data_IF_737999298429
#
_entry.id   IF_737999298429
#
_cell.length_a   1.000
_cell.length_b   1.000
_cell.length_c   1.000
_cell.angle_alpha   90.00
_cell.angle_beta   90.00
_cell.angle_gamma   90.00
#
_symmetry.space_group_name_H-M   'P 1'
#
loop_
_entity.id
_entity.type
_entity.pdbx_description
1 polymer ?
#
# COMPACT_ATOMS: atom_id res chain seq x y z
N UNK A 1 -3.06 -10.90 2.69
CA UNK A 1 -3.75 -9.93 1.33
C UNK A 1 -2.89 -10.65 -0.39
N UNK A 2 -1.81 -10.32 -0.22
CA UNK A 2 -0.63 -11.16 -1.24
C UNK A 2 -0.97 -12.36 -1.62
N UNK A 3 -0.81 -13.10 -0.56
CA UNK A 3 -0.51 -14.70 -0.98
C UNK A 3 -2.01 -15.23 -1.26
N UNK A 4 -3.39 -14.44 -0.59
CA UNK A 4 -4.67 -15.01 -0.87
C UNK A 4 -4.88 -14.25 -2.52
N UNK A 5 -4.42 -13.36 -3.04
CA UNK A 5 -4.73 -12.67 -4.37
C UNK A 5 -4.10 -13.67 -5.26
N UNK A 6 -2.36 -13.91 -4.75
CA UNK A 6 -2.02 -14.80 -6.06
C UNK A 6 -2.66 -16.10 -5.94
N UNK A 7 -2.81 -16.80 -4.77
CA UNK A 7 -3.37 -18.63 -4.74
C UNK A 7 -5.11 -17.84 -5.57
N UNK A 8 -5.70 -17.05 -5.38
CA UNK A 8 -7.20 -17.02 -6.43
C UNK A 8 -6.94 -17.00 -7.61
N UNK A 9 -5.98 -16.61 -8.18
CA UNK A 9 -5.37 -17.30 -9.91
C UNK A 9 -5.49 -18.39 -10.38
N UNK A 10 -5.41 -19.26 -9.45
CA UNK A 10 -4.94 -20.71 -9.68
C UNK A 10 -6.50 -21.59 -9.09
N UNK A 11 -7.28 -21.09 -8.92
CA UNK A 11 -8.13 -21.47 -8.52
C UNK A 11 -9.22 -22.73 -9.69
N UNK A 12 -8.64 -22.44 -10.35
CA UNK A 12 -9.85 -23.30 -11.47
C UNK A 12 -8.24 -24.48 -11.93
N UNK A 13 -7.18 -24.40 -11.99
CA UNK A 13 -5.88 -25.28 -11.83
C UNK A 13 -4.78 -25.58 -10.65
N UNK A 14 -5.10 -25.47 -9.44
CA UNK A 14 -4.06 -25.34 -8.64
C UNK A 14 -3.03 -26.37 -8.77
N UNK A 15 -1.54 -26.30 -8.62
CA UNK A 15 -0.42 -26.98 -8.66
C UNK A 15 -0.32 -27.41 -7.04
N UNK A 16 0.94 -28.51 -7.03
CA UNK A 16 1.53 -28.71 -6.21
C UNK A 16 2.00 -27.57 -4.63
N UNK A 17 2.62 -26.77 -5.63
CA UNK A 17 3.35 -24.84 -5.13
C UNK A 17 2.29 -24.61 -4.66
N UNK A 18 1.29 -24.14 -5.09
CA UNK A 18 0.03 -23.95 -5.16
C UNK A 18 -0.23 -24.34 -3.48
N UNK A 19 -0.52 -25.30 -3.48
CA UNK A 19 -1.01 -25.97 -2.42
C UNK A 19 -0.12 -25.88 -1.24
N UNK A 20 1.12 -25.60 -1.62
CA UNK A 20 2.44 -25.23 -0.20
C UNK A 20 2.44 -24.06 0.18
N UNK A 21 1.97 -23.08 -0.80
CA UNK A 21 1.56 -22.05 -0.40
C UNK A 21 0.64 -21.60 0.27
N UNK A 22 -0.27 -22.04 0.05
CA UNK A 22 -2.11 -22.00 0.71
C UNK A 22 -1.95 -23.28 1.96
N UNK A 23 -0.71 -23.71 2.18
CA UNK A 23 -0.59 -24.80 3.82
C UNK A 23 0.53 -23.79 4.82
N UNK A 24 0.87 -22.84 4.02
CA UNK A 24 1.54 -21.91 5.04
C UNK A 24 0.75 -21.12 5.15
N UNK A 25 -0.26 -20.29 4.36
CA UNK A 25 -1.43 -19.32 5.02
C UNK A 25 -1.89 -19.73 6.17
N UNK A 26 -2.18 -21.13 5.68
CA UNK A 26 -2.82 -21.82 6.36
C UNK A 26 -2.17 -21.55 8.25
N UNK A 27 -0.98 -22.31 8.01
CA UNK A 27 -0.73 -22.38 9.24
C UNK A 27 0.27 -21.06 9.69
N UNK A 28 0.04 -19.63 8.84
CA UNK A 28 0.35 -18.52 9.27
C UNK A 28 -0.73 -17.97 10.00
N UNK A 29 -1.89 -18.24 9.40
CA UNK A 29 -3.28 -18.02 10.40
C UNK A 29 -3.87 -18.37 11.66
N UNK A 30 -3.28 -19.90 11.67
CA UNK A 30 -3.32 -20.41 13.19
C UNK A 30 -2.42 -20.42 14.44
N UNK A 31 -1.34 -19.50 13.71
CA UNK A 31 -0.21 -19.56 14.87
C UNK A 31 -0.26 -18.20 15.10
N UNK A 32 -1.18 -17.13 14.31
CA UNK A 32 -1.47 -16.28 15.19
C UNK A 32 -2.94 -15.38 14.99
N UNK A 33 -3.47 -16.27 15.67
CA UNK A 33 -5.10 -15.99 15.97
C UNK A 33 -4.91 -15.01 17.47
N UNK A 34 -3.89 -14.85 18.22
CA UNK A 34 -3.64 -14.03 19.31
C UNK A 34 -3.28 -12.58 19.14
N UNK A 35 -2.98 -12.40 17.18
CA UNK A 35 -2.31 -10.74 16.89
C UNK A 35 -3.66 -10.24 16.33
N UNK A 36 -3.71 -8.74 16.51
CA UNK A 36 -4.52 -8.21 16.78
C UNK A 36 -4.01 -6.70 15.90
N UNK A 37 -4.86 -6.25 15.49
CA UNK A 37 -4.01 -4.73 15.18
C UNK A 37 -4.74 -3.42 16.45
N UNK A 38 -4.07 -3.16 17.27
CA UNK A 38 -3.86 -2.12 18.17
C UNK A 38 -4.02 -0.87 18.52
N UNK A 39 -4.55 0.04 18.55
CA UNK A 39 -4.66 1.30 18.32
C UNK A 39 -4.23 1.78 20.40
N UNK A 40 -3.14 2.79 20.24
CA UNK A 40 -2.99 3.27 21.22
C UNK A 40 -3.23 5.11 20.96
N UNK A 41 -3.85 5.72 22.16
CA UNK A 41 -4.27 6.59 22.17
C UNK A 41 -3.23 8.00 22.11
N UNK A 42 -3.61 8.37 20.60
CA UNK A 42 -2.46 9.27 19.90
C UNK A 42 -3.04 10.59 20.09
N UNK A 43 -2.64 11.83 20.21
CA UNK A 43 -2.79 13.29 20.33
C UNK A 43 -3.01 13.77 18.49
N UNK A 44 -4.04 13.57 17.91
CA UNK A 44 -4.63 14.04 17.11
C UNK A 44 -5.19 12.52 16.00
N UNK A 45 -5.68 13.08 14.84
CA UNK A 45 -6.04 12.17 14.16
C UNK A 45 -5.20 12.69 12.75
N UNK A 46 -3.73 11.86 12.17
CA UNK A 46 -2.94 12.13 11.18
C UNK A 46 -3.06 11.19 10.05
N UNK A 47 -3.87 11.31 9.06
CA UNK A 47 -3.74 10.28 8.15
C UNK A 47 -2.25 10.22 7.38
N UNK A 48 -1.47 9.09 7.27
CA UNK A 48 -0.70 9.40 6.20
C UNK A 48 -0.67 7.67 5.61
N UNK A 49 -0.18 7.86 4.49
CA UNK A 49 0.17 6.90 3.73
C UNK A 49 1.08 6.17 2.68
N UNK A 50 1.45 5.01 2.45
CA UNK A 50 2.51 4.10 2.03
C UNK A 50 1.55 3.44 0.95
N UNK A 51 2.85 3.76 -0.37
CA UNK A 51 2.37 3.25 -1.64
C UNK A 51 3.85 2.42 -2.42
N UNK A 52 3.39 1.02 -2.27
CA UNK A 52 4.52 0.28 -3.20
C UNK A 52 3.59 -0.16 -4.48
N UNK A 53 4.82 -1.03 -5.40
CA UNK A 53 4.43 -1.93 -6.77
C UNK A 53 5.56 -2.79 -6.32
N UNK A 54 5.27 -4.32 -6.54
CA UNK A 54 6.37 -5.24 -7.45
C UNK A 54 6.34 -4.92 -8.78
N UNK A 55 7.54 -4.83 -9.36
CA UNK A 55 7.81 -4.62 -10.99
C UNK A 55 8.03 -6.17 -11.55
N UNK A 56 6.88 -6.76 -12.47
CA UNK A 56 6.62 -7.75 -13.16
C UNK A 56 6.62 -9.58 -11.86
N UNK A 57 5.93 -8.74 -10.95
CA UNK A 57 5.63 -9.88 -9.99
C UNK A 57 4.63 -11.10 -10.87
N UNK A 58 4.23 -10.51 -11.12
CA UNK A 58 3.27 -11.90 -12.36
C UNK A 58 4.11 -12.77 -13.60
N UNK A 59 4.34 -13.29 -13.80
CA UNK A 59 5.43 -14.02 -14.77
C UNK A 59 4.42 -14.65 -15.30
N UNK A 60 3.01 -14.89 -15.47
CA UNK A 60 2.26 -15.13 -15.91
C UNK A 60 1.45 -14.34 -16.90
N UNK A 61 1.70 -12.96 -16.72
CA UNK A 61 1.04 -11.82 -17.70
C UNK A 61 1.92 -10.45 -17.51
N UNK A 62 3.19 -10.67 -16.58
CA UNK A 62 3.81 -9.59 -16.74
C UNK A 62 3.78 -8.42 -15.86
N UNK A 63 2.52 -8.49 -15.55
CA UNK A 63 2.03 -7.55 -14.75
C UNK A 63 2.01 -6.94 -13.04
N UNK A 64 2.46 -6.14 -12.96
CA UNK A 64 3.08 -5.99 -10.98
C UNK A 64 1.74 -5.98 -10.41
N UNK A 65 2.13 -6.00 -9.27
CA UNK A 65 0.99 -6.16 -7.97
C UNK A 65 1.06 -4.45 -7.21
N UNK A 66 0.23 -3.46 -7.65
CA UNK A 66 0.09 -2.45 -6.65
C UNK A 66 -0.50 -2.66 -5.66
N UNK A 67 0.07 -2.17 -4.20
CA UNK A 67 -0.19 -1.89 -3.27
C UNK A 67 0.08 -0.22 -2.47
N UNK A 68 -1.20 -0.32 -1.67
CA UNK A 68 -1.21 0.70 -0.27
C UNK A 68 -1.53 0.15 1.06
N UNK A 69 -1.47 1.09 1.83
CA UNK A 69 -1.32 0.88 3.22
C UNK A 69 -1.48 2.55 3.78
N UNK A 70 -2.50 2.54 4.46
CA UNK A 70 -2.52 4.22 5.41
C UNK A 70 -2.90 3.90 6.68
N UNK A 71 -2.40 4.58 8.02
CA UNK A 71 -2.19 4.51 9.15
C UNK A 71 -3.01 5.91 9.48
N UNK A 72 -3.53 5.26 10.43
CA UNK A 72 -4.22 6.78 11.84
C UNK A 72 -3.16 6.13 13.40
N UNK A 73 -3.11 7.61 13.45
CA UNK A 73 -1.83 7.22 14.74
C UNK A 73 -0.79 5.81 15.06
N UNK A 74 -1.13 5.31 15.68
CA UNK A 74 -0.29 3.60 16.22
C UNK A 74 -0.70 3.09 15.21
N UNK A 75 -1.85 2.42 14.57
CA UNK A 75 -1.84 1.75 13.71
C UNK A 75 -2.41 1.64 11.90
N UNK A 76 -2.51 0.31 11.67
CA UNK A 76 -3.33 0.49 9.91
C UNK A 76 -4.84 0.31 10.09
N UNK A 77 -5.15 1.54 9.19
CA UNK A 77 -6.49 1.44 9.06
C UNK A 77 -7.37 1.30 7.81
N UNK A 78 -6.46 1.24 6.20
CA UNK A 78 -6.73 0.98 5.52
C UNK A 78 -5.37 0.19 4.63
N UNK A 79 -5.55 -0.52 3.25
CA UNK A 79 -5.08 -1.26 2.81
C UNK A 79 -5.44 -1.99 1.65
N UNK A 80 -4.60 -1.72 0.35
CA UNK A 80 -4.90 -3.31 -0.66
C UNK A 80 -3.44 -3.47 -1.06
N UNK A 81 -3.78 -4.50 -1.86
CA UNK A 81 -2.69 -5.40 -2.78
C UNK A 81 -3.91 -6.11 -4.01
N UNK A 82 -3.30 -5.26 -5.17
CA UNK A 82 -4.23 -5.35 -6.27
C UNK A 82 -3.12 -5.29 -7.44
N UNK A 83 -2.92 -6.60 -8.50
CA UNK A 83 -2.57 -6.56 -9.61
C UNK A 83 -2.69 -5.73 -10.58
N UNK A 84 -1.97 -4.84 -11.00
CA UNK A 84 -2.42 -3.75 -12.12
C UNK A 84 -3.28 -4.23 -13.53
N UNK A 85 -3.61 -3.77 -13.41
CA UNK A 85 -4.75 -3.56 -15.31
C UNK A 85 -3.88 -4.00 -16.85
N UNK A 86 -3.24 -2.42 -16.11
CA UNK A 86 -1.55 -2.76 -17.49
C UNK A 86 -0.59 -3.42 -17.54
N UNK A 87 0.11 -3.22 -17.87
CA UNK A 87 1.91 -4.26 -17.89
C UNK A 87 2.32 -2.77 -17.89
N UNK A 88 3.14 -2.61 -16.50
CA UNK A 88 3.86 -1.44 -16.62
C UNK A 88 5.64 -1.68 -17.20
N UNK A 89 6.05 -0.86 -18.07
CA UNK A 89 7.04 -1.20 -18.85
C UNK A 89 8.48 -0.86 -17.89
N UNK A 90 8.24 -0.16 -17.21
CA UNK A 90 10.00 -0.13 -15.91
C UNK A 90 8.99 0.09 -14.67
N UNK A 91 10.03 -0.31 -13.73
CA UNK A 91 9.40 -0.26 -11.91
C UNK A 91 9.16 1.17 -11.59
N UNK A 92 9.60 2.11 -12.36
CA UNK A 92 8.68 3.40 -12.35
C UNK A 92 7.78 3.83 -12.41
N UNK A 93 7.63 3.23 -13.46
CA UNK A 93 5.81 3.21 -14.38
C UNK A 93 4.92 2.41 -13.34
N UNK A 94 4.91 1.28 -12.42
CA UNK A 94 4.88 0.46 -11.89
C UNK A 94 4.46 0.97 -10.41
N UNK A 95 5.64 2.11 -9.98
CA UNK A 95 5.54 2.75 -8.93
C UNK A 95 4.37 3.94 -8.81
N UNK A 96 4.64 4.67 -9.71
CA UNK A 96 3.83 5.78 -10.27
C UNK A 96 2.24 4.98 -10.32
N UNK A 97 1.92 3.83 -10.88
CA UNK A 97 0.55 3.49 -10.93
C UNK A 97 -0.19 3.12 -9.64
N UNK A 98 0.72 2.69 -8.73
CA UNK A 98 0.74 2.22 -7.48
C UNK A 98 0.69 3.73 -6.47
N UNK A 99 1.24 5.22 -6.60
CA UNK A 99 0.97 6.02 -6.03
C UNK A 99 -0.50 6.97 -6.43
N UNK A 100 -0.78 6.64 -7.66
CA UNK A 100 -2.42 7.35 -8.08
C UNK A 100 -3.51 6.41 -7.58
N UNK A 101 -2.82 5.33 -7.26
CA UNK A 101 -3.92 4.76 -6.41
C UNK A 101 -4.42 5.25 -4.87
N UNK A 102 -2.90 5.36 -4.29
CA UNK A 102 -2.85 5.70 -2.88
C UNK A 102 -3.71 6.96 -2.86
N UNK A 103 -2.66 7.87 -4.28
CA UNK A 103 -3.71 9.41 -4.04
C UNK A 103 -4.85 9.25 -4.05
N UNK A 104 -5.78 8.21 -4.60
CA UNK A 104 -7.28 8.70 -4.91
C UNK A 104 -7.79 7.93 -3.71
N UNK A 105 -7.32 6.78 -2.79
CA UNK A 105 -7.83 6.46 -1.60
C UNK A 105 -7.41 7.18 -0.50
N UNK A 106 -6.51 8.18 -0.73
CA UNK A 106 -6.47 9.57 0.48
C UNK A 106 -7.25 10.91 0.67
N UNK A 107 -7.67 11.31 -0.69
CA UNK A 107 -8.89 11.72 -1.10
C UNK A 107 -9.96 10.91 -0.33
N UNK A 108 -10.18 10.18 -0.64
CA UNK A 108 -10.97 9.41 -0.46
C UNK A 108 -11.53 9.27 1.38
N UNK A 109 -10.74 8.40 1.77
CA UNK A 109 -10.22 8.46 3.35
C UNK A 109 -10.71 10.08 4.19
N UNK A 110 -9.71 11.24 3.11
CA UNK A 110 -9.76 12.70 3.84
C UNK A 110 -11.26 13.22 4.37
N UNK A 111 -12.38 12.51 2.73
CA UNK A 111 -13.66 12.83 2.97
C UNK A 111 -14.12 12.67 4.01
N UNK A 112 -14.09 10.68 3.98
CA UNK A 112 -14.51 10.28 5.32
C UNK A 112 -14.31 10.78 6.53
N UNK A 113 -13.11 10.90 6.84
CA UNK A 113 -12.43 11.37 7.99
C UNK A 113 -13.41 13.09 7.95
N UNK A 114 -13.42 13.42 7.28
CA UNK A 114 -14.45 15.13 7.14
C UNK A 114 -15.77 14.50 7.92
N UNK A 115 -16.57 13.79 7.56
CA UNK A 115 -17.81 13.14 7.54
C UNK A 115 -18.06 13.03 8.95
N UNK A 116 -17.00 12.06 9.74
CA UNK A 116 -16.47 11.78 11.11
C UNK A 116 -16.28 12.81 12.17
N UNK A 117 -16.43 13.86 11.70
CA UNK A 117 -15.76 15.39 12.33
C UNK A 117 -14.38 15.38 12.86
N UNK A 118 -13.62 14.72 11.81
CA UNK A 118 -11.94 14.94 12.14
C UNK A 118 -11.36 14.87 10.62
N UNK A 119 -11.68 16.25 10.34
CA UNK A 119 -10.87 17.31 9.10
C UNK A 119 -9.72 17.13 9.07
N UNK A 120 -8.81 16.83 7.91
CA UNK A 120 -7.70 16.82 8.20
C UNK A 120 -7.14 18.36 7.38
N UNK A 121 -6.35 19.09 8.53
CA UNK A 121 -6.33 20.21 8.28
C UNK A 121 -4.78 20.50 6.75
N UNK A 122 -4.06 19.76 7.11
CA UNK A 122 -2.96 19.80 6.21
C UNK A 122 -2.84 18.24 4.90
N UNK A 123 -1.97 18.43 4.03
CA UNK A 123 -2.14 17.59 2.96
C UNK A 123 -1.89 15.66 3.96
N UNK A 124 -2.30 15.12 3.04
CA UNK A 124 -2.10 13.54 3.35
C UNK A 124 -0.69 13.06 2.95
N UNK A 125 0.28 12.92 3.90
CA UNK A 125 1.61 12.63 3.34
C UNK A 125 1.72 10.91 2.68
N UNK A 126 2.31 11.02 1.62
CA UNK A 126 2.24 9.93 1.03
C UNK A 126 3.82 9.14 0.50
N UNK A 127 3.89 8.03 0.98
CA UNK A 127 5.49 7.85 1.16
C UNK A 127 5.82 6.37 -0.27
N UNK A 128 6.62 6.93 -0.89
CA UNK A 128 7.34 6.09 -2.24
C UNK A 128 8.24 5.43 -1.59
N UNK A 129 8.86 4.62 -2.35
CA UNK A 129 10.23 4.41 -2.03
C UNK A 129 11.18 4.72 -3.47
N UNK A 130 10.76 5.05 -4.74
CA UNK A 130 10.73 5.67 -5.70
C UNK A 130 11.04 7.12 -6.42
N UNK A 131 12.42 7.79 -6.41
CA UNK A 131 12.46 9.28 -6.53
C UNK A 131 12.20 9.80 -8.02
N UNK A 132 12.27 8.39 -8.71
CA UNK A 132 11.57 8.54 -10.16
C UNK A 132 10.07 8.68 -10.40
N UNK A 133 9.31 8.08 -9.69
CA UNK A 133 7.98 8.38 -9.83
C UNK A 133 7.72 9.24 -8.94
N UNK A 134 8.02 9.82 -8.22
CA UNK A 134 7.60 11.03 -7.21
C UNK A 134 8.51 11.95 -8.55
N UNK A 135 9.34 12.47 -8.77
CA UNK A 135 9.85 13.41 -9.48
C UNK A 135 8.81 13.06 -10.86
N UNK A 136 8.40 12.49 -11.48
CA UNK A 136 7.36 12.00 -12.66
C UNK A 136 5.77 13.07 -12.22
N UNK A 137 5.16 12.83 -10.76
CA UNK A 137 4.32 13.71 -10.77
C UNK A 137 4.74 15.26 -10.59
N UNK A 138 5.85 15.57 -10.04
CA UNK A 138 6.82 16.99 -10.27
C UNK A 138 6.85 17.85 -11.44
N UNK A 139 7.20 16.64 -12.80
CA UNK A 139 8.06 17.69 -13.46
C UNK A 139 6.92 17.27 -15.10
N UNK A 140 6.11 18.82 -15.30
CA UNK A 140 5.06 19.06 -16.24
C UNK A 140 5.97 18.38 -17.77
N UNK A 141 7.25 18.28 -18.09
CA UNK A 141 7.54 18.34 -19.18
C UNK A 141 8.03 16.99 -19.72
N UNK A 142 8.06 16.05 -18.53
CA UNK A 142 8.71 14.52 -19.24
C UNK A 142 7.23 13.59 -19.38
N UNK A 143 6.87 12.98 -20.83
CA UNK A 143 5.95 11.82 -21.10
C UNK A 143 5.18 11.79 -21.80
N UNK A 144 4.78 11.10 -23.13
CA UNK A 144 4.09 9.60 -23.27
C UNK A 144 2.61 9.90 -23.48
N UNK A 145 2.85 9.26 -25.17
CA UNK A 145 1.86 9.10 -25.97
C UNK A 145 0.26 8.25 -25.56
N UNK A 146 0.16 8.45 -24.33
CA UNK A 146 -0.87 7.53 -23.82
C UNK A 146 -2.18 7.88 -23.03
N UNK A 147 -3.50 8.17 -23.66
CA UNK A 147 -4.55 9.11 -22.70
C UNK A 147 -4.88 8.75 -20.99
N UNK A 148 -4.20 7.19 -21.18
CA UNK A 148 -4.66 6.80 -19.51
C UNK A 148 -3.54 7.38 -18.77
N UNK A 149 -2.29 7.34 -19.15
CA UNK A 149 -1.01 7.37 -18.12
C UNK A 149 -1.36 9.20 -18.12
N UNK A 150 -1.90 9.69 -19.15
CA UNK A 150 -2.33 11.64 -18.66
C UNK A 150 -3.61 11.83 -17.83
N UNK A 151 -4.58 11.02 -17.95
CA UNK A 151 -5.11 11.53 -17.01
C UNK A 151 -5.04 10.83 -15.15
N UNK A 152 -3.98 10.14 -15.48
CA UNK A 152 -3.34 9.89 -14.03
C UNK A 152 -2.67 10.72 -13.28
N UNK A 153 -1.72 11.20 -14.82
CA UNK A 153 -0.80 12.24 -14.54
C UNK A 153 -1.91 13.72 -13.81
N UNK A 154 -2.52 13.95 -14.40
CA UNK A 154 -3.72 15.17 -14.17
C UNK A 154 -4.16 15.00 -12.89
N UNK A 155 -4.84 13.52 -12.14
CA UNK A 155 -5.08 13.62 -11.55
C UNK A 155 -4.59 13.62 -9.82
N UNK A 156 -3.25 13.30 -10.18
CA UNK A 156 -2.25 13.19 -9.20
C UNK A 156 -1.38 14.61 -8.35
N UNK A 157 -1.11 15.19 -9.46
CA UNK A 157 -0.89 16.91 -10.04
C UNK A 157 -1.92 17.75 -9.26
N UNK A 158 -3.05 17.12 -9.85
CA UNK A 158 -4.29 18.27 -9.25
C UNK A 158 -3.97 17.94 -7.78
N UNK A 159 -4.22 16.46 -7.12
CA UNK A 159 -4.38 16.56 -5.71
C UNK A 159 -3.01 17.42 -4.73
N UNK A 160 -2.09 17.64 -5.43
CA UNK A 160 -1.13 18.02 -4.50
C UNK A 160 -0.95 19.57 -5.04
N UNK A 161 -1.30 20.15 -5.75
CA UNK A 161 -1.85 21.51 -5.93
C UNK A 161 -2.93 22.09 -4.94
N UNK A 162 -3.48 20.80 -5.15
CA UNK A 162 -5.21 21.38 -3.89
C UNK A 162 -4.32 20.95 -2.80
N UNK A 163 -3.41 20.69 -2.91
CA UNK A 163 -2.81 20.24 -0.74
C UNK A 163 -3.73 19.40 -0.32
N UNK A 164 -4.20 17.91 -1.46
CA UNK A 164 -5.24 17.22 -0.65
C UNK A 164 -3.91 16.15 -0.36
N UNK A 165 -2.67 15.69 -0.73
CA UNK A 165 -1.66 15.40 -0.60
C UNK A 165 0.00 15.61 -0.98
N UNK A 166 0.58 15.11 -0.24
CA UNK A 166 2.24 15.72 -0.48
C UNK A 166 2.75 13.83 -0.66
N UNK A 167 4.05 13.90 -1.64
CA UNK A 167 4.82 13.33 -1.94
C UNK A 167 6.31 13.54 -1.37
N UNK A 168 6.30 12.02 -0.40
CA UNK A 168 7.64 11.92 -0.02
C UNK A 168 8.79 10.72 -0.17
N UNK A 169 9.53 10.88 -0.69
CA UNK A 169 10.60 9.68 -0.44
C UNK A 169 11.12 9.12 0.75
N UNK A 170 10.43 7.49 0.82
CA UNK A 170 10.87 6.65 1.84
C UNK A 170 11.76 6.10 1.80
N UNK A 171 12.42 5.69 2.69
CA UNK A 171 13.24 4.62 2.05
C UNK A 171 12.80 3.02 2.01
N UNK A 172 12.88 2.22 0.94
CA UNK A 172 12.56 0.99 1.13
C UNK A 172 12.38 -0.15 2.84
N UNK A 173 13.56 -0.01 3.11
CA UNK A 173 13.39 -0.25 4.49
C UNK A 173 12.83 -0.14 5.38
N UNK A 174 12.01 1.23 5.19
CA UNK A 174 10.77 1.64 6.10
C UNK A 174 9.17 1.58 5.62
N UNK A 175 9.59 0.95 4.24
CA UNK A 175 8.02 1.20 3.11
C UNK A 175 7.03 -0.03 3.78
N UNK A 176 5.68 0.14 4.43
CA UNK A 176 4.98 -0.35 5.12
C UNK A 176 4.44 -1.31 3.75
N UNK A 177 3.80 -0.64 2.71
CA UNK A 177 3.15 -1.20 1.48
C UNK A 177 4.01 -2.38 1.15
N UNK A 178 5.48 -2.83 1.34
CA UNK A 178 6.16 -3.86 0.92
C UNK A 178 5.63 -5.06 1.13
N UNK A 179 4.90 -5.65 2.40
CA UNK A 179 4.13 -6.50 2.87
C UNK A 179 3.03 -7.08 2.19
N UNK A 180 2.61 -6.16 1.50
CA UNK A 180 1.28 -6.22 0.52
C UNK A 180 1.95 -6.52 -1.51
N UNK A 181 3.09 -6.75 -1.46
CA UNK A 181 3.42 -6.93 -2.25
C UNK A 181 4.11 -8.09 -2.53
N UNK A 182 5.09 -8.45 -1.52
CA UNK A 182 5.69 -9.63 -1.90
C UNK A 182 5.68 -10.74 -0.50
N UNK A 183 6.28 -11.87 -1.00
CA UNK A 183 6.86 -12.87 0.00
C UNK A 183 8.34 -12.70 0.69
N UNK A 184 7.56 -12.31 2.03
CA UNK A 184 8.98 -11.71 2.75
C UNK A 184 9.51 -12.92 3.45
N UNK A 185 10.98 -12.58 3.71
CA UNK A 185 11.39 -13.72 5.15
C UNK A 185 10.63 -13.05 6.90
N UNK A 186 10.48 -14.13 7.20
CA UNK A 186 9.84 -13.84 8.90
C UNK A 186 10.49 -13.23 9.51
N UNK A 187 11.44 -12.62 9.74
CA UNK A 187 12.08 -11.29 10.39
C UNK A 187 11.38 -10.16 9.76
N UNK A 188 11.29 -9.75 8.39
CA UNK A 188 10.81 -8.60 7.90
C UNK A 188 9.63 -8.43 7.97
N UNK A 189 8.78 -9.83 7.61
CA UNK A 189 7.33 -9.82 8.35
C UNK A 189 6.89 -9.76 9.23
N UNK A 190 7.39 -10.08 10.79
CA UNK A 190 7.31 -9.71 11.62
C UNK A 190 7.66 -8.68 12.30
N UNK A 191 8.36 -7.92 11.71
CA UNK A 191 9.27 -6.27 11.68
C UNK A 191 7.98 -5.49 11.00
N UNK A 192 7.41 -5.48 9.92
CA UNK A 192 6.69 -4.91 9.55
C UNK A 192 4.84 -4.98 9.38
N UNK A 193 4.75 -6.21 10.37
CA UNK A 193 3.14 -6.38 10.93
C UNK A 193 3.02 -5.61 12.26
N UNK A 194 4.17 -5.73 12.89
CA UNK A 194 4.31 -4.92 14.15
C UNK A 194 4.12 -3.54 14.12
N UNK A 195 4.96 -2.56 12.80
CA UNK A 195 4.88 -1.36 12.30
C UNK A 195 3.34 -1.16 11.96
N UNK A 196 2.49 -2.05 11.30
CA UNK A 196 1.12 -2.04 11.05
C UNK A 196 0.45 -1.61 12.15
N UNK A 197 0.79 -1.68 13.79
CA UNK A 197 0.39 -1.75 14.73
C UNK A 197 -0.63 -3.56 15.28
N UNK A 198 -0.01 -4.32 13.98
CA UNK A 198 -0.17 -5.98 14.54
C UNK A 198 0.67 -6.57 15.47
N UNK A 199 0.01 -6.92 16.47
CA UNK A 199 0.54 -7.61 17.82
C UNK A 199 -0.08 -8.11 18.84
N UNK A 200 0.96 -8.99 19.77
CA UNK A 200 -0.28 -9.87 20.49
C UNK A 200 -1.20 -8.57 21.45
N UNK A 201 -2.00 -9.57 22.02
CA UNK A 201 -2.90 -8.29 23.14
C UNK A 201 -1.90 -8.12 24.35
N UNK A 202 -1.69 -6.83 24.43
CA UNK A 202 -1.51 -5.87 25.32
C UNK A 202 -2.36 -5.38 26.40
N UNK A 203 -2.94 -6.05 27.08
CA UNK A 203 -4.44 -5.70 28.06
C UNK A 203 -3.35 -4.83 29.19
N UNK A 204 -2.13 -4.23 29.16
CA UNK A 204 -1.75 -3.71 29.98
C UNK A 204 -1.83 -2.08 29.05
N UNK A 205 -2.79 -1.28 29.30
CA UNK A 205 -2.60 -0.26 29.47
C UNK A 205 -4.29 0.40 30.17
N UNK A 206 -4.70 1.36 31.00
CA UNK A 206 -5.63 1.13 31.84
C UNK A 206 -6.53 2.45 31.06
N UNK A 207 -7.64 2.50 30.89
CA UNK A 207 -8.53 3.55 30.89
C UNK A 207 -8.48 5.19 31.22
#
# INVERSE_FOLDING_TARGET
>A
MFPASLLSRFLSSPSNVHMGVAKRVLKYVKGTTNLGIWYLKTRGVKLDGYADSDWVGSVDDMKSTSSYVFTIGSGVICWNSRKQEVVAQSNTEAEYISLVAAANQAIWLRKLLADLGQEQSSPTELYCDNKSAISITQNPVQHGRTKHINVKFHSIREAEKNSLVKLHYFSTDEQLADIMTKGLPKSRLEFLRLKLGMSKANLKEEC
#
